data_IF_632226287281
#
_entry.id   IF_632226287281
#
_cell.length_a   1.000
_cell.length_b   1.000
_cell.length_c   1.000
_cell.angle_alpha   90.00
_cell.angle_beta   90.00
_cell.angle_gamma   90.00
#
_symmetry.space_group_name_H-M   'P 1'
#
loop_
_entity.id
_entity.type
_entity.pdbx_description
1 polymer ?
#
# COMPACT_ATOMS: atom_id res chain seq x y z
N UNK A 1 2.80 5.28 -7.93
CA UNK A 1 3.64 4.77 -6.62
C UNK A 1 4.09 5.96 -5.37
N UNK A 2 4.37 5.66 -4.54
CA UNK A 2 4.06 7.00 -3.77
C UNK A 2 4.86 6.58 -2.43
N UNK A 3 6.55 7.12 -2.23
CA UNK A 3 6.92 7.29 -1.05
C UNK A 3 6.15 7.39 0.00
N UNK A 4 5.89 6.51 1.59
CA UNK A 4 5.57 6.80 2.30
C UNK A 4 5.53 6.11 3.79
N UNK A 5 5.62 6.50 4.96
CA UNK A 5 6.02 6.69 5.69
C UNK A 5 5.07 5.42 6.94
N UNK A 6 5.52 4.09 7.00
CA UNK A 6 4.53 3.08 7.89
C UNK A 6 5.24 3.21 9.65
N UNK A 7 4.00 3.03 9.91
CA UNK A 7 3.99 2.63 11.53
C UNK A 7 3.34 1.52 11.71
N UNK A 8 4.03 0.70 13.12
CA UNK A 8 3.03 -0.58 13.08
C UNK A 8 4.05 -1.95 13.93
N UNK A 9 3.67 -2.96 13.73
CA UNK A 9 5.14 -3.80 15.39
C UNK A 9 6.66 -3.97 14.72
N UNK A 10 6.68 -2.93 13.91
CA UNK A 10 8.36 -3.17 13.83
C UNK A 10 8.72 -2.03 14.58
N UNK A 11 9.16 -2.42 16.04
CA UNK A 11 9.50 -1.92 16.97
C UNK A 11 10.55 -0.66 16.41
N UNK A 12 10.26 0.56 16.85
CA UNK A 12 11.21 1.89 17.30
C UNK A 12 11.28 1.47 18.17
N UNK A 13 12.93 2.13 18.51
CA UNK A 13 13.75 1.92 19.57
C UNK A 13 13.12 3.38 20.82
N UNK A 14 11.87 3.58 21.55
CA UNK A 14 11.72 4.49 22.65
C UNK A 14 13.23 5.28 23.37
N UNK A 15 13.50 6.20 23.19
CA UNK A 15 14.39 6.67 23.84
C UNK A 15 13.61 8.44 24.12
N UNK A 16 13.76 8.25 25.84
CA UNK A 16 13.80 9.70 26.39
C UNK A 16 14.67 10.91 25.71
N UNK A 17 13.32 11.81 26.16
CA UNK A 17 14.41 13.17 25.72
C UNK A 17 13.22 14.34 26.81
N UNK A 18 13.79 14.41 27.88
CA UNK A 18 13.81 15.53 28.30
C UNK A 18 12.35 15.53 28.85
N UNK A 19 11.52 14.12 29.24
CA UNK A 19 10.36 14.29 29.77
C UNK A 19 9.26 14.05 29.20
N UNK A 20 9.16 13.93 27.64
CA UNK A 20 7.91 13.96 26.66
C UNK A 20 8.30 13.04 25.74
N UNK A 21 7.51 11.77 25.77
CA UNK A 21 7.47 10.74 25.04
C UNK A 21 6.93 10.97 23.72
N UNK A 22 8.18 11.18 22.71
CA UNK A 22 7.69 10.95 21.49
C UNK A 22 8.64 10.47 20.80
N UNK A 23 8.83 9.12 20.34
CA UNK A 23 9.21 8.08 19.39
C UNK A 23 8.55 7.76 18.64
N UNK A 24 7.82 8.36 17.13
CA UNK A 24 7.10 7.32 16.37
C UNK A 24 8.21 6.87 15.08
N UNK A 25 9.11 5.97 15.62
CA UNK A 25 9.44 5.71 14.15
C UNK A 25 9.45 4.94 13.58
N UNK A 26 9.12 6.35 12.13
CA UNK A 26 8.55 5.81 11.06
C UNK A 26 9.53 5.22 9.79
N UNK A 27 9.30 3.88 9.59
CA UNK A 27 10.16 2.80 8.29
C UNK A 27 9.27 3.55 7.09
N UNK A 28 10.40 3.87 6.05
CA UNK A 28 10.17 4.25 4.75
C UNK A 28 9.44 3.03 3.76
N UNK A 29 8.57 3.36 3.55
CA UNK A 29 7.32 2.07 3.07
C UNK A 29 7.55 2.67 1.32
N UNK A 30 6.90 1.64 0.58
CA UNK A 30 6.18 2.38 -0.94
C UNK A 30 4.77 1.78 -0.53
N UNK A 31 4.17 3.04 -1.19
CA UNK A 31 2.29 2.93 -1.88
C UNK A 31 2.05 2.69 -3.02
N UNK A 32 1.91 1.40 -3.22
CA UNK A 32 1.63 1.31 -5.07
C UNK A 32 -0.15 1.11 -5.10
N UNK A 33 -0.47 2.19 -5.84
CA UNK A 33 -1.90 2.33 -6.01
C UNK A 33 -2.48 1.93 -7.68
N UNK A 34 -3.30 0.55 -7.84
CA UNK A 34 -3.46 -0.12 -9.04
C UNK A 34 -5.21 -0.07 -9.29
N UNK A 35 -5.56 0.49 -10.26
CA UNK A 35 -6.75 0.02 -10.38
C UNK A 35 -6.48 -1.17 -11.54
N UNK A 36 -7.26 -2.29 -11.67
CA UNK A 36 -7.05 -3.57 -12.01
C UNK A 36 -8.66 -3.12 -12.53
N UNK A 37 -8.91 -4.41 -13.71
CA UNK A 37 -10.46 -5.44 -13.81
C UNK A 37 -10.85 -6.18 -12.58
N UNK A 38 -11.83 -5.84 -11.81
CA UNK A 38 -12.29 -7.40 -11.10
C UNK A 38 -12.08 -8.75 -11.30
N UNK A 39 -11.95 -8.94 -12.40
CA UNK A 39 -11.53 -10.27 -12.87
C UNK A 39 -10.06 -11.08 -12.26
N UNK A 40 -9.67 -9.27 -12.73
CA UNK A 40 -8.03 -9.94 -12.15
C UNK A 40 -7.66 -9.54 -11.10
N UNK A 41 -7.95 -8.91 -10.02
CA UNK A 41 -8.35 -8.99 -8.75
C UNK A 41 -7.84 -9.90 -7.61
N UNK A 42 -8.14 -10.74 -8.13
CA UNK A 42 -7.86 -12.28 -6.95
C UNK A 42 -5.96 -12.76 -7.54
N UNK A 43 -5.78 -12.77 -9.12
CA UNK A 43 -4.75 -13.23 -9.55
C UNK A 43 -3.32 -12.18 -8.96
N UNK A 44 -3.92 -10.70 -9.06
CA UNK A 44 -3.13 -9.69 -8.78
C UNK A 44 -2.53 -9.71 -7.10
N UNK A 45 -3.83 -10.06 -6.39
CA UNK A 45 -3.32 -10.07 -4.74
C UNK A 45 -2.79 -11.46 -4.50
N UNK A 46 -2.58 -12.39 -4.80
CA UNK A 46 -1.71 -13.73 -5.23
C UNK A 46 -0.34 -13.39 -5.07
N UNK A 47 -0.55 -12.70 -6.56
CA UNK A 47 1.02 -12.50 -7.16
C UNK A 47 1.79 -11.03 -6.39
N UNK A 48 1.28 -10.28 -6.30
CA UNK A 48 1.91 -9.08 -5.27
C UNK A 48 2.45 -10.00 -3.62
N UNK A 49 1.56 -11.05 -3.18
CA UNK A 49 1.42 -11.49 -1.63
C UNK A 49 3.11 -12.41 -2.03
N UNK A 50 2.70 -13.72 -2.76
CA UNK A 50 4.17 -14.36 -3.38
C UNK A 50 5.31 -13.39 -3.30
N UNK A 51 5.40 -11.95 -3.98
CA UNK A 51 6.76 -11.74 -4.12
C UNK A 51 7.03 -10.77 -3.21
N UNK A 52 6.16 -10.05 -2.69
CA UNK A 52 6.36 -8.94 -1.70
C UNK A 52 6.44 -9.83 0.22
N UNK A 53 6.58 -11.25 0.03
CA UNK A 53 6.25 -12.11 1.66
C UNK A 53 7.78 -12.35 1.39
N UNK A 54 8.41 -11.61 2.57
CA UNK A 54 10.17 -12.24 3.09
C UNK A 54 9.99 -13.15 4.06
N UNK A 55 8.49 -13.04 4.69
CA UNK A 55 8.37 -13.78 5.88
C UNK A 55 9.12 -13.27 7.44
N UNK A 56 9.25 -11.97 7.28
CA UNK A 56 9.71 -10.51 8.34
C UNK A 56 8.65 -10.11 8.62
N UNK A 57 8.45 -9.29 9.93
CA UNK A 57 7.70 -8.61 10.16
C UNK A 57 8.33 -7.16 9.25
N UNK A 58 7.02 -6.56 8.80
CA UNK A 58 7.00 -5.42 8.16
C UNK A 58 6.61 -5.59 6.37
N UNK A 59 6.28 -6.83 5.85
CA UNK A 59 6.05 -6.81 4.72
C UNK A 59 4.96 -6.01 4.11
N UNK A 60 4.19 -5.81 4.91
CA UNK A 60 2.82 -4.85 4.65
C UNK A 60 1.88 -5.00 4.69
N UNK A 61 1.10 -4.38 3.68
CA UNK A 61 -0.44 -4.61 3.96
C UNK A 61 -0.78 -4.59 2.62
N UNK A 62 -2.10 -5.20 1.94
CA UNK A 62 -2.49 -5.07 0.70
C UNK A 62 -4.14 -4.73 1.06
N UNK A 63 -4.74 -3.38 0.52
CA UNK A 63 -6.17 -3.37 0.38
C UNK A 63 -6.94 -3.53 -1.06
N UNK A 64 -8.02 -3.93 -1.01
CA UNK A 64 -8.92 -3.90 -1.84
C UNK A 64 -10.36 -2.61 -1.54
N UNK A 65 -10.24 -2.13 -2.33
CA UNK A 65 -11.43 -1.28 -2.53
C UNK A 65 -12.20 -0.99 -3.84
N UNK A 66 -13.59 -1.13 -3.72
CA UNK A 66 -13.97 -0.98 -5.05
C UNK A 66 -13.89 0.66 -5.82
N UNK A 67 -13.65 0.94 -7.10
CA UNK A 67 -13.83 1.98 -7.83
C UNK A 67 -15.26 1.97 -8.65
N UNK A 68 -16.19 3.22 -7.98
CA UNK A 68 -17.20 3.20 -8.66
C UNK A 68 -17.13 3.36 -9.92
N UNK A 69 -16.40 4.43 -10.11
CA UNK A 69 -16.25 4.76 -11.63
C UNK A 69 -14.36 5.25 -11.97
N UNK A 70 -13.99 4.66 -13.51
CA UNK A 70 -12.56 5.70 -14.06
C UNK A 70 -12.71 5.83 -15.21
N UNK A 71 -12.32 6.93 -15.47
CA UNK A 71 -12.02 7.61 -16.86
C UNK A 71 -10.65 7.93 -17.31
N UNK A 72 -10.21 7.51 -18.52
CA UNK A 72 -9.23 8.00 -18.89
C UNK A 72 -9.01 9.76 -19.40
N UNK A 73 -8.31 10.29 -18.92
CA UNK A 73 -8.68 11.43 -19.77
C UNK A 73 -8.05 11.77 -20.77
N UNK A 74 -7.35 11.12 -21.83
CA UNK A 74 -6.88 11.34 -22.64
C UNK A 74 -7.95 10.95 -24.07
N UNK A 75 -8.59 9.91 -23.99
CA UNK A 75 -9.97 8.87 -24.73
C UNK A 75 -11.20 9.79 -23.85
N UNK A 76 -11.33 9.71 -23.00
CA UNK A 76 -13.14 9.96 -22.56
C UNK A 76 -13.66 8.37 -22.17
N UNK A 77 -12.58 7.04 -22.44
CA UNK A 77 -12.92 5.68 -21.85
C UNK A 77 -13.33 5.77 -20.29
N UNK A 78 -14.55 4.95 -20.38
CA UNK A 78 -14.77 4.93 -18.89
C UNK A 78 -15.17 3.28 -18.64
N UNK A 79 -15.29 2.66 -16.97
CA UNK A 79 -15.05 1.59 -16.76
C UNK A 79 -14.27 0.69 -17.10
N UNK A 80 -14.22 -0.39 -17.42
CA UNK A 80 -13.21 -1.59 -17.44
C UNK A 80 -12.39 -1.12 -19.01
N UNK A 81 -12.81 -0.46 -19.78
CA UNK A 81 -12.24 0.22 -20.71
C UNK A 81 -10.82 1.84 -20.33
N UNK A 82 -11.28 2.26 -19.22
CA UNK A 82 -10.68 3.18 -18.65
C UNK A 82 -9.20 2.27 -18.03
N UNK A 83 -9.24 1.21 -17.59
CA UNK A 83 -7.99 0.38 -17.12
C UNK A 83 -7.28 -0.48 -18.43
#
# INVERSE_FOLDING_TARGET
VTEVKGFGRQKGHTELYRGAEYVVDFLPKVKIDIAIRDEMVEQAVEAITRVASTGKIGDGKIFVSNLEQVIRIRTGETGPEAV
#
